data_IF_635917485226
#
_entry.id   IF_635917485226
#
_cell.length_a   1.000
_cell.length_b   1.000
_cell.length_c   1.000
_cell.angle_alpha   90.00
_cell.angle_beta   90.00
_cell.angle_gamma   90.00
#
_symmetry.space_group_name_H-M   'P 1'
#
loop_
_entity.id
_entity.type
_entity.pdbx_description
1 polymer ?
#
# COMPACT_ATOMS: atom_id res chain seq x y z
N UNK A 1 41.99 -17.47 -14.48
CA UNK A 1 41.87 -17.42 -13.16
C UNK A 1 40.79 -16.04 -12.79
N UNK A 2 39.86 -16.18 -13.18
CA UNK A 2 38.62 -15.48 -12.60
C UNK A 2 37.58 -15.32 -11.69
N UNK A 3 37.68 -15.07 -10.27
CA UNK A 3 37.34 -15.45 -9.38
C UNK A 3 35.12 -15.61 -9.69
N UNK A 4 34.44 -16.30 -9.10
CA UNK A 4 33.62 -16.70 -9.35
C UNK A 4 32.68 -15.58 -8.59
N UNK A 5 32.10 -14.91 -8.91
CA UNK A 5 30.70 -14.27 -7.96
C UNK A 5 29.98 -15.12 -8.18
N UNK A 6 29.58 -16.19 -7.36
CA UNK A 6 28.59 -16.84 -7.44
C UNK A 6 27.96 -15.87 -6.16
N UNK A 7 26.44 -15.05 -6.74
CA UNK A 7 25.84 -14.54 -6.45
C UNK A 7 24.56 -15.84 -5.61
N UNK A 8 24.15 -15.47 -4.09
CA UNK A 8 23.68 -16.53 -3.31
C UNK A 8 22.58 -16.37 -4.20
N UNK A 9 21.87 -17.85 -4.69
CA UNK A 9 20.52 -18.32 -5.48
C UNK A 9 18.97 -17.62 -4.47
N UNK A 10 19.00 -16.47 -3.71
CA UNK A 10 18.19 -16.59 -3.04
C UNK A 10 16.84 -16.13 -4.25
N UNK A 11 15.91 -16.34 -3.78
CA UNK A 11 14.29 -15.79 -5.12
C UNK A 11 14.64 -14.44 -4.90
N UNK A 12 14.14 -13.59 -5.60
CA UNK A 12 13.72 -12.14 -6.10
C UNK A 12 13.13 -11.63 -4.80
N UNK A 13 11.88 -12.79 -4.32
CA UNK A 13 11.13 -12.79 -3.30
C UNK A 13 11.39 -12.47 -2.09
N UNK A 14 12.94 -13.08 -1.49
CA UNK A 14 13.18 -13.46 -0.47
C UNK A 14 14.50 -12.10 -0.03
N UNK A 15 14.73 -11.84 -1.25
CA UNK A 15 15.45 -10.37 -1.92
C UNK A 15 14.87 -9.15 -1.13
N UNK A 16 13.31 -8.99 -1.57
CA UNK A 16 12.50 -8.20 -1.38
C UNK A 16 12.12 -7.98 0.22
N UNK A 17 11.69 -8.83 0.95
CA UNK A 17 11.56 -9.56 2.10
C UNK A 17 12.73 -8.93 2.99
N UNK A 18 13.82 -9.46 2.69
CA UNK A 18 15.50 -9.10 3.37
C UNK A 18 15.09 -7.78 3.97
N UNK A 19 15.17 -7.42 5.60
CA UNK A 19 15.29 -6.23 6.13
C UNK A 19 16.91 -5.92 6.01
N UNK A 20 17.64 -6.51 5.28
CA UNK A 20 19.57 -5.84 4.84
C UNK A 20 19.32 -5.76 3.59
N UNK A 21 18.14 -6.07 3.05
CA UNK A 21 18.35 -5.57 1.08
C UNK A 21 18.55 -4.04 1.04
N UNK A 22 19.60 -3.47 0.34
CA UNK A 22 19.99 -1.88 -0.12
C UNK A 22 18.58 -1.31 -0.20
N UNK A 23 17.92 -0.26 0.15
CA UNK A 23 17.41 0.28 -0.53
C UNK A 23 17.31 0.97 -2.20
N UNK A 24 18.21 0.61 -2.63
CA UNK A 24 18.22 0.87 -3.85
C UNK A 24 17.95 -0.51 -4.84
N UNK A 25 18.56 -1.43 -3.85
CA UNK A 25 18.40 -2.73 -4.68
C UNK A 25 16.40 -3.12 -4.47
N UNK A 26 15.75 -2.49 -3.44
CA UNK A 26 14.79 -2.70 -3.46
C UNK A 26 14.05 -1.91 -4.07
N UNK A 27 14.05 -0.89 -4.23
CA UNK A 27 14.29 -0.07 -5.73
C UNK A 27 13.81 -0.82 -7.45
N UNK A 28 14.83 -1.16 -7.71
CA UNK A 28 15.53 -1.66 -8.78
C UNK A 28 14.30 -3.25 -8.93
N UNK A 29 13.63 -3.92 -7.65
CA UNK A 29 13.09 -4.99 -7.62
C UNK A 29 11.37 -4.83 -7.74
N UNK A 30 11.01 -3.41 -7.57
CA UNK A 30 9.42 -2.64 -8.18
C UNK A 30 9.39 -2.77 -9.28
N UNK A 31 10.43 -2.32 -10.06
CA UNK A 31 10.75 -2.40 -11.69
C UNK A 31 10.55 -3.72 -12.35
N UNK A 32 10.47 -4.64 -11.63
CA UNK A 32 10.61 -5.68 -12.79
C UNK A 32 9.80 -5.73 -13.64
N UNK A 33 9.65 -6.41 -14.96
CA UNK A 33 8.86 -6.75 -15.80
C UNK A 33 7.72 -7.54 -15.59
N UNK A 34 6.90 -7.64 -16.19
CA UNK A 34 5.40 -8.44 -15.36
C UNK A 34 4.30 -7.61 -15.16
N UNK A 35 3.39 -8.15 -14.94
CA UNK A 35 1.50 -7.30 -14.72
C UNK A 35 1.43 -7.38 -13.54
N UNK A 36 1.05 -6.60 -13.02
CA UNK A 36 1.25 -5.66 -11.56
C UNK A 36 0.06 -5.70 -10.79
N UNK A 37 -0.43 -6.09 -11.39
CA UNK A 37 -1.74 -6.69 -10.97
C UNK A 37 -1.79 -8.15 -10.76
N UNK A 38 -0.64 -8.94 -11.23
CA UNK A 38 -0.79 -9.93 -11.31
C UNK A 38 -0.01 -10.66 -9.73
N UNK A 39 -0.70 -11.43 -9.01
CA UNK A 39 -0.48 -11.87 -7.42
C UNK A 39 0.14 -13.03 -7.75
N UNK A 40 0.48 -14.08 -9.23
CA UNK A 40 1.19 -15.41 -8.83
C UNK A 40 2.54 -14.97 -10.04
N UNK A 41 3.00 -13.32 -10.31
CA UNK A 41 4.17 -13.11 -11.13
C UNK A 41 5.55 -12.94 -9.90
N UNK A 42 6.23 -13.04 -10.21
CA UNK A 42 7.59 -12.47 -9.08
C UNK A 42 7.43 -10.90 -8.93
N UNK A 43 6.84 -10.22 -10.19
CA UNK A 43 6.98 -8.25 -10.37
C UNK A 43 5.57 -8.38 -8.91
N UNK A 44 4.58 -8.97 -9.40
CA UNK A 44 3.71 -8.66 -8.23
C UNK A 44 3.98 -8.72 -6.99
N UNK A 45 4.64 -10.08 -6.36
CA UNK A 45 5.16 -10.42 -5.06
C UNK A 45 5.83 -9.28 -4.68
N UNK A 46 7.37 -9.06 -5.49
CA UNK A 46 8.38 -7.89 -4.91
C UNK A 46 7.83 -6.83 -4.51
N UNK A 47 6.40 -6.13 -5.19
CA UNK A 47 6.19 -5.02 -4.79
C UNK A 47 5.78 -4.66 -3.44
N UNK A 48 4.89 -6.08 -3.55
CA UNK A 48 4.15 -6.91 -2.16
C UNK A 48 4.90 -6.18 -0.94
N UNK A 49 6.21 -7.06 -1.18
CA UNK A 49 7.47 -7.08 0.12
C UNK A 49 8.19 -6.20 -0.19
N UNK A 50 8.67 -5.51 -1.08
CA UNK A 50 8.96 -4.19 -0.78
C UNK A 50 7.93 -3.34 0.21
N UNK A 51 7.00 -3.28 -0.64
CA UNK A 51 6.06 -2.11 0.61
C UNK A 51 6.01 -2.63 2.08
N UNK A 52 6.04 -3.91 2.30
CA UNK A 52 6.49 -4.49 3.62
C UNK A 52 7.47 -4.16 4.22
N UNK A 53 8.39 -3.88 3.80
CA UNK A 53 9.97 -4.13 4.08
C UNK A 53 10.47 -2.72 4.78
N UNK A 54 11.20 -2.80 6.05
CA UNK A 54 11.11 -1.65 6.70
C UNK A 54 12.30 -0.83 6.32
N UNK A 55 13.57 -1.78 5.67
CA UNK A 55 14.71 -0.93 5.05
C UNK A 55 14.23 -0.38 3.46
N UNK A 56 12.67 -0.16 2.52
CA UNK A 56 12.29 0.50 1.64
C UNK A 56 12.63 2.18 2.10
N UNK A 57 12.97 2.63 0.71
CA UNK A 57 13.20 4.33 1.02
C UNK A 57 11.88 5.44 1.29
N UNK A 58 11.80 6.30 1.94
CA UNK A 58 10.43 6.73 1.57
C UNK A 58 9.97 6.84 0.15
N UNK A 59 10.64 7.64 -0.82
CA UNK A 59 10.12 7.70 -1.85
C UNK A 59 10.14 6.56 -2.95
N UNK A 60 10.68 5.63 -2.80
CA UNK A 60 10.27 4.23 -3.58
C UNK A 60 8.78 3.64 -2.32
N UNK A 61 8.95 3.74 -1.46
CA UNK A 61 7.23 3.53 -0.63
C UNK A 61 5.83 4.56 -1.28
N UNK A 62 6.87 5.68 -1.48
CA UNK A 62 4.92 6.87 -2.12
C UNK A 62 4.99 6.11 -3.05
N UNK A 63 5.74 5.91 -4.41
CA UNK A 63 5.42 5.51 -5.37
C UNK A 63 4.50 4.31 -5.40
N UNK A 64 5.12 3.30 -4.92
CA UNK A 64 3.92 1.94 -3.95
C UNK A 64 2.60 2.74 -3.93
N UNK A 65 2.25 3.42 -3.19
CA UNK A 65 1.62 3.93 -2.43
C UNK A 65 0.23 4.62 -3.16
N UNK A 66 0.82 5.44 -4.08
CA UNK A 66 0.47 5.65 -5.30
C UNK A 66 0.15 5.08 -6.46
N UNK A 67 0.50 3.68 -6.79
CA UNK A 67 0.25 2.62 -7.19
C UNK A 67 -1.51 2.22 -7.40
N UNK A 68 -2.07 2.52 -8.49
CA UNK A 68 -3.54 2.16 -8.28
C UNK A 68 -3.78 0.82 -9.13
N UNK A 69 -3.02 0.32 -9.61
CA UNK A 69 -2.94 -1.37 -10.06
C UNK A 69 -2.89 -2.27 -8.96
N UNK A 70 -2.06 -1.90 -8.52
CA UNK A 70 -1.92 -2.84 -6.90
C UNK A 70 -2.37 -2.60 -5.55
N UNK A 71 -3.12 -3.21 -5.57
CA UNK A 71 -4.04 -3.18 -4.59
C UNK A 71 -3.01 -3.86 -3.10
N UNK A 72 -2.16 -4.70 -3.52
CA UNK A 72 -1.60 -5.69 -2.41
C UNK A 72 -0.22 -4.13 -1.55
N UNK A 73 0.18 -4.03 -2.79
CA UNK A 73 1.77 -2.96 -2.13
C UNK A 73 0.57 -1.90 -1.27
N UNK A 74 -0.41 -1.17 -2.16
CA UNK A 74 -0.44 0.07 -1.48
C UNK A 74 -1.26 -0.61 -0.25
N UNK A 75 -1.98 -1.70 0.55
CA UNK A 75 -1.97 -2.10 1.79
C UNK A 75 -0.68 -2.04 2.65
N UNK A 76 -0.07 -2.55 2.22
CA UNK A 76 1.49 -2.90 2.97
C UNK A 76 1.86 -1.76 3.10
N UNK A 77 2.12 -1.04 2.39
CA UNK A 77 2.66 0.71 2.23
C UNK A 77 1.95 1.09 3.04
N UNK A 78 0.83 1.60 3.37
CA UNK A 78 0.11 2.13 4.64
C UNK A 78 0.21 1.53 5.80
N UNK A 79 0.52 0.30 5.80
CA UNK A 79 0.95 -0.57 7.05
C UNK A 79 2.53 -0.44 7.38
N UNK A 80 3.30 0.16 6.61
CA UNK A 80 4.69 0.16 6.87
C UNK A 80 5.02 1.47 7.71
N UNK A 81 5.35 1.57 8.67
CA UNK A 81 6.17 3.04 9.56
C UNK A 81 7.20 3.89 9.01
N UNK A 82 7.88 3.62 7.97
CA UNK A 82 8.17 4.42 7.12
C UNK A 82 7.61 5.38 6.20
N UNK A 83 6.14 4.87 6.06
CA UNK A 83 5.35 6.05 4.95
C UNK A 83 5.03 6.98 5.84
N UNK A 84 4.81 8.31 5.44
CA UNK A 84 4.79 9.53 5.94
C UNK A 84 3.22 9.95 6.28
N UNK A 85 2.94 10.75 7.24
CA UNK A 85 1.25 11.08 7.45
C UNK A 85 0.86 11.92 6.02
N UNK A 86 1.90 12.42 5.39
CA UNK A 86 1.33 13.44 3.92
C UNK A 86 1.21 12.46 3.00
N UNK A 87 1.39 11.04 3.01
CA UNK A 87 1.04 10.16 1.94
C UNK A 87 0.17 9.42 2.55
N UNK A 88 -0.28 9.10 3.93
CA UNK A 88 -1.49 8.52 4.33
C UNK A 88 -2.99 9.21 3.90
N UNK A 89 -2.61 10.92 4.07
CA UNK A 89 -3.45 11.57 4.22
C UNK A 89 -4.14 11.47 2.31
N UNK A 90 -3.06 11.45 1.43
CA UNK A 90 -3.79 11.18 -0.03
C UNK A 90 -5.02 10.05 0.16
N UNK A 91 -4.24 8.81 1.42
CA UNK A 91 -4.72 7.54 0.73
C UNK A 91 -5.82 7.42 1.98
N UNK A 92 -6.60 8.22 2.59
CA UNK A 92 -7.97 8.18 3.54
C UNK A 92 -9.25 7.93 2.52
N UNK A 93 -8.93 8.23 1.21
CA UNK A 93 -9.60 8.37 0.31
C UNK A 93 -9.80 7.06 -0.60
N UNK A 94 -8.93 6.17 -0.16
CA UNK A 94 -8.14 4.85 -1.32
C UNK A 94 -9.67 4.39 -1.58
N UNK A 95 -9.57 4.02 -3.22
CA UNK A 95 -10.61 2.89 -3.74
C UNK A 95 -10.93 1.62 -2.71
N UNK A 96 -9.84 0.76 -2.18
CA UNK A 96 -10.09 -0.44 -1.51
C UNK A 96 -10.28 0.17 -0.26
N UNK A 97 -11.52 -0.12 0.52
CA UNK A 97 -12.19 0.40 1.88
C UNK A 97 -10.90 -0.05 2.99
N UNK A 98 -10.13 -1.29 2.68
CA UNK A 98 -8.96 -1.58 3.82
C UNK A 98 -8.16 -0.73 3.63
N UNK A 99 -7.33 -0.06 2.58
CA UNK A 99 -6.76 0.41 2.40
C UNK A 99 -6.61 2.18 3.15
N UNK A 100 -7.98 2.58 2.57
CA UNK A 100 -8.27 3.50 3.27
C UNK A 100 -8.62 4.15 5.19
N UNK A 101 -8.96 2.68 5.60
CA UNK A 101 -9.66 2.64 6.95
C UNK A 101 -7.99 2.58 7.18
N UNK A 102 -7.50 1.77 7.29
CA UNK A 102 -5.60 1.61 7.64
C UNK A 102 -5.35 2.76 7.94
N UNK A 103 -5.27 3.89 6.70
CA UNK A 103 -4.46 5.00 6.44
C UNK A 103 -5.14 6.31 7.52
N UNK A 104 -6.84 6.24 7.80
CA UNK A 104 -7.60 7.23 8.73
C UNK A 104 -6.72 6.53 9.73
N UNK A 105 -6.89 5.16 10.39
CA UNK A 105 -6.52 4.72 11.66
C UNK A 105 -4.98 5.17 12.19
N UNK A 106 -4.23 5.47 11.51
CA UNK A 106 -2.46 5.44 11.81
C UNK A 106 -2.40 7.24 12.01
N UNK A 107 -3.82 7.95 10.98
CA UNK A 107 -3.66 9.12 11.28
C UNK A 107 -4.49 9.47 12.80
N UNK A 108 -5.10 8.41 13.40
CA UNK A 108 -6.14 8.72 14.47
C UNK A 108 -7.88 8.94 13.66
N UNK A 109 -7.89 8.94 12.97
CA UNK A 109 -9.39 9.71 12.17
C UNK A 109 -10.04 8.29 12.22
N UNK A 110 -11.62 8.64 12.76
CA UNK A 110 -12.28 7.39 12.26
C UNK A 110 -12.93 7.18 10.96
N UNK A 111 -13.01 5.31 10.51
CA UNK A 111 -12.93 4.57 9.69
C UNK A 111 -13.72 5.67 8.51
N UNK A 112 -13.86 5.04 7.09
CA UNK A 112 -14.01 5.93 6.15
C UNK A 112 -15.67 5.85 6.35
N UNK A 113 -16.17 6.97 5.96
CA UNK A 113 -17.79 6.94 5.97
C UNK A 113 -18.36 6.42 4.66
N UNK A 114 -19.18 5.46 5.02
CA UNK A 114 -19.54 4.61 3.86
C UNK A 114 -20.91 4.39 4.32
N UNK A 115 -21.90 5.13 2.97
CA UNK A 115 -23.56 5.26 3.20
C UNK A 115 -23.61 3.82 3.89
N UNK A 116 -24.91 4.03 4.71
CA UNK A 116 -25.53 2.91 5.57
C UNK A 116 -24.55 2.50 6.58
N UNK A 117 -23.31 2.55 7.23
CA UNK A 117 -22.64 2.11 8.06
C UNK A 117 -22.39 3.20 9.34
N UNK A 118 -22.69 2.06 10.83
CA UNK A 118 -22.50 2.81 11.77
C UNK A 118 -21.18 3.32 12.46
N UNK A 119 -20.66 4.67 12.52
CA UNK A 119 -19.51 4.60 12.62
C UNK A 119 -20.18 5.08 14.43
N UNK A 120 -19.09 4.55 15.07
CA UNK A 120 -18.91 4.88 17.01
C UNK A 120 -20.80 4.97 17.60
N UNK A 121 -21.78 4.62 16.73
CA UNK A 121 -22.73 5.41 17.56
C UNK A 121 -23.94 6.09 16.55
N UNK A 122 -23.15 7.17 15.89
CA UNK A 122 -23.64 7.70 14.92
C UNK A 122 -23.69 7.14 13.32
N UNK A 123 -25.69 7.51 13.29
CA UNK A 123 -26.27 6.76 12.07
C UNK A 123 -25.76 8.07 11.03
N UNK A 124 -24.74 8.06 9.83
CA UNK A 124 -24.65 8.58 8.87
C UNK A 124 -25.30 9.02 8.31
N UNK A 125 -26.12 9.97 8.23
CA UNK A 125 -27.46 10.06 6.76
C UNK A 125 -26.76 9.87 5.30
N UNK A 126 -28.00 9.08 4.37
CA UNK A 126 -27.61 9.50 3.12
C UNK A 126 -27.98 10.96 2.76
N UNK A 127 -27.27 11.08 1.83
CA UNK A 127 -27.32 12.88 1.57
C UNK A 127 -27.67 12.89 0.07
N UNK A 128 -29.06 13.22 -0.31
CA UNK A 128 -29.04 13.53 -2.06
C UNK A 128 -27.85 14.74 -2.55
N UNK A 129 -27.68 14.06 -3.24
CA UNK A 129 -26.20 14.72 -3.48
C UNK A 129 -26.80 16.16 -4.64
N UNK A 130 -28.32 16.42 -5.26
CA UNK A 130 -28.59 17.29 -5.86
C UNK A 130 -29.79 18.37 -4.86
N UNK A 131 -29.77 17.54 -3.65
CA UNK A 131 -30.72 18.40 -2.91
C UNK A 131 -30.79 19.18 -1.61
N UNK A 132 -29.02 18.10 -1.83
CA UNK A 132 -28.69 18.29 -0.08
C UNK A 132 -29.65 17.64 0.95
N UNK A 133 -30.75 17.42 0.91
CA UNK A 133 -31.77 16.59 2.32
C UNK A 133 -31.14 14.81 2.50
N UNK A 134 -31.61 14.63 3.54
CA UNK A 134 -31.40 13.82 4.18
C UNK A 134 -32.12 12.50 3.65
N UNK A 135 -32.17 11.78 2.72
CA UNK A 135 -32.60 10.64 2.65
C UNK A 135 -32.46 9.44 3.72
N UNK A 136 -33.57 9.46 4.76
CA UNK A 136 -33.93 8.12 5.55
C UNK A 136 -34.15 7.03 4.71
N UNK A 137 -33.30 5.86 5.58
CA UNK A 137 -34.07 5.05 5.49
C UNK A 137 -35.43 4.65 5.67
#
# INVERSE_FOLDING_TARGET
>A
MAAAHMRPMTSLRDEAQNPSTSPERLHELINLPGDRGQHDSDAGWCREYVAANPSVALATLQELAADMDDVMARRNAVSNPVLDDQTLWMMIEDKDDLTADAARERLGLAPKPRPNTIARGVRIPVIDPKTGRVIKP
#
